data_IF_107614017375
#
_entry.id   IF_107614017375
#
_cell.length_a   1.000
_cell.length_b   1.000
_cell.length_c   1.000
_cell.angle_alpha   90.00
_cell.angle_beta   90.00
_cell.angle_gamma   90.00
#
_symmetry.space_group_name_H-M   'P 1'
#
loop_
_entity.id
_entity.type
_entity.pdbx_description
1 polymer ?
#
# COMPACT_ATOMS: atom_id res chain seq x y z
N UNK A 1 -6.78 6.08 23.09
CA UNK A 1 -5.99 4.86 23.20
C UNK A 1 -5.93 4.06 21.54
N UNK A 2 -4.52 3.60 21.35
CA UNK A 2 -4.39 2.91 19.81
C UNK A 2 -5.35 1.44 20.25
N UNK A 3 -6.08 1.16 19.18
CA UNK A 3 -7.33 0.19 19.19
C UNK A 3 -7.06 -1.25 17.83
N UNK A 4 -6.42 -0.37 16.61
CA UNK A 4 -6.19 -1.15 15.81
C UNK A 4 -5.21 -0.36 14.64
N UNK A 5 -4.77 -1.67 13.93
CA UNK A 5 -3.21 -1.04 12.88
C UNK A 5 -3.86 -1.30 11.81
N UNK A 6 -4.27 -0.22 10.33
CA UNK A 6 -4.85 -0.47 9.21
C UNK A 6 -3.36 -0.28 7.94
N UNK A 7 -3.24 -1.33 7.65
CA UNK A 7 -2.04 -1.54 7.02
C UNK A 7 -2.81 -1.32 5.46
N UNK A 8 -1.78 -0.71 4.89
CA UNK A 8 -1.81 -0.92 2.98
C UNK A 8 -0.72 -2.11 3.38
N UNK A 9 -0.56 -2.45 1.25
CA UNK A 9 -0.13 -3.86 1.26
C UNK A 9 1.03 -3.48 0.36
N UNK A 10 0.56 -2.81 -0.97
CA UNK A 10 1.89 -2.75 -1.49
C UNK A 10 3.05 -1.20 -1.19
N UNK A 11 3.93 -1.88 -1.41
CA UNK A 11 5.52 -1.04 -0.43
C UNK A 11 4.84 -1.30 0.75
N UNK A 12 4.15 -2.02 1.59
CA UNK A 12 4.30 -1.60 2.94
C UNK A 12 4.50 -3.28 3.61
N UNK A 13 3.18 -3.92 3.22
CA UNK A 13 3.57 -5.18 3.60
C UNK A 13 4.76 -5.98 3.37
N UNK A 14 4.72 -5.68 2.10
CA UNK A 14 6.13 -6.22 0.62
C UNK A 14 6.51 -5.26 -0.25
N UNK A 15 7.60 -5.80 -1.03
CA UNK A 15 7.67 -4.75 -1.81
C UNK A 15 7.26 -5.50 -2.99
N UNK A 16 6.26 -4.94 -3.12
CA UNK A 16 5.53 -5.85 -4.35
C UNK A 16 5.30 -4.44 -5.52
N UNK A 17 5.46 -3.79 -5.76
CA UNK A 17 5.65 -2.75 -6.74
C UNK A 17 6.56 -3.07 -7.99
N UNK A 18 8.30 -2.64 -7.56
CA UNK A 18 9.37 -3.09 -7.86
C UNK A 18 9.08 -4.68 -8.76
N UNK A 19 9.08 -5.57 -7.99
CA UNK A 19 9.71 -6.91 -8.10
C UNK A 19 8.27 -7.94 -8.37
N UNK A 20 7.11 -7.23 -8.40
CA UNK A 20 6.05 -7.90 -8.44
C UNK A 20 5.06 -7.12 -9.63
N UNK A 21 4.40 -6.26 -9.38
CA UNK A 21 3.41 -5.88 -10.05
C UNK A 21 4.15 -5.16 -11.32
N UNK A 22 5.37 -4.05 -11.37
CA UNK A 22 5.86 -3.90 -12.57
C UNK A 22 6.15 -4.93 -13.63
N UNK A 23 6.87 -6.10 -13.25
CA UNK A 23 7.42 -7.13 -13.74
C UNK A 23 5.64 -7.96 -14.51
N UNK A 24 5.13 -8.23 -13.47
CA UNK A 24 3.48 -8.68 -13.75
C UNK A 24 2.89 -7.83 -15.02
N UNK A 25 2.98 -6.51 -15.25
CA UNK A 25 2.70 -5.55 -16.29
C UNK A 25 3.59 -5.87 -17.96
N UNK A 26 4.77 -6.01 -17.78
CA UNK A 26 5.85 -6.59 -18.61
C UNK A 26 5.26 -7.78 -19.26
N UNK A 27 5.22 -8.89 -18.09
CA UNK A 27 4.87 -10.39 -18.53
C UNK A 27 3.53 -10.00 -19.03
N UNK A 28 2.40 -9.22 -19.17
CA UNK A 28 0.86 -9.49 -19.26
C UNK A 28 0.96 -8.70 -20.88
N UNK A 29 2.49 -7.52 -21.45
CA UNK A 29 2.33 -6.70 -22.12
C UNK A 29 2.82 -7.84 -23.56
N UNK A 30 3.98 -8.30 -23.21
CA UNK A 30 5.02 -9.59 -23.86
C UNK A 30 3.32 -10.50 -23.91
N UNK A 31 2.90 -10.94 -23.09
CA UNK A 31 1.74 -12.40 -23.84
C UNK A 31 0.75 -11.31 -24.81
N UNK A 32 0.57 -10.26 -24.97
CA UNK A 32 0.08 -9.91 -25.70
C UNK A 32 0.27 -9.67 -27.14
N UNK A 33 1.75 -9.80 -26.84
CA UNK A 33 2.64 -9.01 -28.35
C UNK A 33 2.80 -8.13 -28.45
N UNK A 34 2.33 -6.90 -27.34
CA UNK A 34 2.92 -5.39 -27.26
C UNK A 34 4.49 -5.41 -27.07
N UNK A 35 5.25 -4.21 -27.86
CA UNK A 35 5.97 -4.11 -27.58
C UNK A 35 6.64 -3.09 -26.57
N UNK A 36 5.52 -2.62 -25.74
CA UNK A 36 5.62 -2.45 -24.87
C UNK A 36 7.00 -2.79 -23.88
N UNK A 37 6.70 -1.97 -22.28
CA UNK A 37 7.33 -2.37 -21.76
C UNK A 37 7.72 -0.90 -20.38
N UNK A 38 7.63 -0.94 -19.18
CA UNK A 38 7.93 -0.24 -18.29
C UNK A 38 9.34 -0.49 -17.05
N UNK A 39 10.13 0.49 -17.71
CA UNK A 39 11.57 0.22 -16.58
C UNK A 39 10.83 0.78 -15.03
N UNK A 40 12.07 0.50 -14.40
CA UNK A 40 11.81 1.25 -12.98
C UNK A 40 11.62 2.66 -13.15
N UNK A 41 12.19 3.83 -13.58
CA UNK A 41 11.72 4.96 -13.87
C UNK A 41 10.59 5.14 -14.39
N UNK A 42 10.33 4.81 -15.26
CA UNK A 42 8.93 4.97 -16.14
C UNK A 42 7.37 3.93 -14.72
N UNK A 43 7.54 3.02 -14.41
CA UNK A 43 6.64 2.85 -13.25
C UNK A 43 7.01 3.25 -12.23
N UNK A 44 7.54 4.42 -11.73
CA UNK A 44 8.37 5.24 -10.54
C UNK A 44 7.00 6.25 -11.06
N UNK A 45 7.06 7.14 -12.16
CA UNK A 45 6.45 7.99 -12.37
C UNK A 45 4.66 7.49 -12.49
N UNK A 46 4.77 6.36 -13.80
CA UNK A 46 3.09 6.11 -13.18
C UNK A 46 2.63 5.33 -11.98
N UNK A 47 3.28 5.48 -10.68
CA UNK A 47 2.80 5.39 -9.22
C UNK A 47 1.91 6.56 -8.72
N UNK A 48 2.24 7.56 -9.19
CA UNK A 48 1.32 8.98 -9.30
C UNK A 48 0.07 8.52 -9.55
N UNK A 49 -0.77 7.74 -10.46
CA UNK A 49 -2.18 7.33 -11.22
C UNK A 49 -2.20 6.08 -9.97
N UNK A 50 -2.83 5.93 -8.84
CA UNK A 50 -3.72 4.71 -8.06
C UNK A 50 -4.33 3.95 -8.84
N UNK A 51 -4.31 2.85 -8.71
CA UNK A 51 -5.16 1.64 -9.73
C UNK A 51 -4.45 1.07 -10.47
N UNK A 52 -4.41 -0.44 -10.67
CA UNK A 52 -3.13 -0.85 -11.95
C UNK A 52 -4.02 -0.50 -13.38
N UNK A 53 -5.69 -0.93 -13.29
CA UNK A 53 -6.57 -0.56 -14.68
C UNK A 53 -6.44 1.26 -14.50
N UNK A 54 -6.13 2.03 -13.95
CA UNK A 54 -6.45 3.21 -14.05
C UNK A 54 -4.94 3.41 -14.58
N UNK A 55 -4.17 3.21 -14.45
CA UNK A 55 -2.17 3.05 -14.78
C UNK A 55 -2.45 2.71 -15.43
N UNK A 56 -2.80 1.91 -16.35
CA UNK A 56 -2.63 1.69 -17.75
C UNK A 56 -3.50 2.33 -18.37
N UNK A 57 -4.79 3.05 -18.21
CA UNK A 57 -5.57 4.10 -19.33
C UNK A 57 -4.33 5.82 -19.18
N UNK A 58 -3.79 5.76 -18.18
CA UNK A 58 -3.19 6.70 -18.62
C UNK A 58 -1.81 6.65 -19.22
N UNK A 59 -0.91 5.74 -18.90
CA UNK A 59 0.24 5.39 -20.09
C UNK A 59 -0.34 5.35 -21.35
N UNK A 60 -1.73 4.72 -21.78
CA UNK A 60 -2.17 4.23 -23.03
C UNK A 60 -2.38 5.76 -23.22
N UNK A 61 -2.79 6.63 -22.68
CA UNK A 61 -3.05 8.38 -23.03
C UNK A 61 -2.14 9.22 -23.95
N UNK A 62 -1.00 8.19 -23.79
CA UNK A 62 0.68 9.02 -24.01
C UNK A 62 1.44 8.51 -25.22
N UNK A 63 0.76 7.07 -25.35
CA UNK A 63 1.56 6.56 -26.27
C UNK A 63 0.46 6.56 -27.64
N UNK A 64 1.47 6.51 -29.03
CA UNK A 64 0.98 6.46 -30.39
C UNK A 64 0.86 5.40 -30.90
N UNK A 65 0.64 4.42 -30.38
CA UNK A 65 0.93 2.64 -30.43
C UNK A 65 -0.40 2.47 -29.69
N UNK A 66 -1.26 3.03 -28.91
CA UNK A 66 -2.33 2.79 -28.01
C UNK A 66 -3.53 2.58 -29.28
N UNK A 67 -4.87 2.28 -28.67
CA UNK A 67 -6.34 2.38 -29.15
C UNK A 67 -6.73 3.86 -28.75
N UNK A 68 -7.29 4.83 -29.35
CA UNK A 68 -7.57 5.91 -28.92
C UNK A 68 -8.53 5.37 -27.96
N UNK A 69 -8.83 6.84 -27.02
CA UNK A 69 -9.86 6.62 -25.77
C UNK A 69 -11.10 6.64 -26.60
N UNK A 70 -11.51 5.13 -25.49
CA UNK A 70 -12.54 4.63 -25.78
C UNK A 70 -13.06 3.14 -25.80
N UNK A 71 -13.69 2.84 -26.29
CA UNK A 71 -14.30 1.01 -25.48
C UNK A 71 -13.25 -0.11 -26.01
N UNK A 72 -12.58 0.14 -27.21
CA UNK A 72 -11.35 -0.58 -27.48
C UNK A 72 -10.33 -0.27 -26.29
N UNK A 73 -10.14 0.83 -25.73
CA UNK A 73 -8.66 1.06 -25.18
C UNK A 73 -8.99 1.11 -23.87
N UNK A 74 -10.78 0.74 -23.16
CA UNK A 74 -11.33 0.22 -22.04
C UNK A 74 -11.05 -1.41 -21.69
N UNK A 75 -11.32 -1.77 -22.68
CA UNK A 75 -11.11 -3.51 -23.14
C UNK A 75 -10.02 -4.11 -23.15
N UNK A 76 -8.88 -2.99 -24.07
CA UNK A 76 -7.34 -3.67 -23.66
C UNK A 76 -7.17 -3.42 -22.14
N UNK A 77 -7.22 -2.06 -21.63
CA UNK A 77 -6.63 -2.58 -20.15
C UNK A 77 -7.24 -3.24 -19.51
N UNK A 78 -8.43 -3.40 -19.40
CA UNK A 78 -9.20 -5.01 -18.49
C UNK A 78 -8.73 -5.95 -18.96
N UNK A 79 -8.28 -6.51 -20.06
CA UNK A 79 -7.48 -7.51 -20.68
C UNK A 79 -6.27 -7.93 -20.12
N UNK A 80 -5.47 -6.67 -20.09
CA UNK A 80 -3.80 -6.83 -19.54
C UNK A 80 -3.90 -6.66 -18.22
N UNK A 81 -5.31 -5.82 -16.99
CA UNK A 81 -4.92 -5.59 -15.92
C UNK A 81 -5.37 -7.34 -15.31
N UNK A 82 -5.95 -7.96 -16.03
CA UNK A 82 -6.67 -9.23 -15.70
C UNK A 82 -5.45 -10.51 -16.04
N UNK A 83 -4.71 -10.38 -17.00
CA UNK A 83 -3.17 -11.05 -17.20
C UNK A 83 -2.22 -10.51 -16.18
N UNK A 84 -2.31 -9.52 -15.79
CA UNK A 84 -1.20 -8.72 -15.13
C UNK A 84 -1.35 -9.19 -13.57
N UNK A 85 -2.93 -9.71 -12.93
CA UNK A 85 -2.97 -9.81 -11.78
C UNK A 85 -2.89 -11.61 -11.93
N UNK A 86 -2.70 -12.66 -12.85
CA UNK A 86 -2.67 -13.64 -13.62
C UNK A 86 -0.96 -13.74 -13.06
N UNK A 87 0.07 -13.29 -13.86
CA UNK A 87 1.08 -13.20 -13.78
C UNK A 87 2.00 -12.46 -12.11
N UNK A 88 1.25 -11.82 -11.69
CA UNK A 88 1.70 -11.35 -10.17
C UNK A 88 1.09 -12.26 -9.45
N UNK A 89 0.09 -13.60 -9.52
CA UNK A 89 0.06 -14.29 -8.35
C UNK A 89 1.07 -15.82 -8.80
N UNK A 90 1.32 -15.64 -9.63
CA UNK A 90 2.28 -16.42 -10.24
C UNK A 90 3.85 -16.67 -9.54
N UNK A 91 4.09 -15.09 -9.88
CA UNK A 91 5.24 -14.53 -9.33
C UNK A 91 5.67 -14.80 -7.11
N UNK A 92 3.85 -14.27 -6.93
CA UNK A 92 4.12 -14.48 -5.68
C UNK A 92 4.19 -16.20 -5.21
N UNK A 93 3.70 -17.11 -6.15
CA UNK A 93 3.71 -18.53 -5.78
C UNK A 93 5.18 -18.91 -6.01
N UNK A 94 6.16 -18.15 -7.09
CA UNK A 94 7.56 -18.52 -7.28
C UNK A 94 8.35 -17.78 -5.94
N UNK A 95 7.91 -17.53 -4.83
CA UNK A 95 8.28 -17.04 -4.23
C UNK A 95 9.61 -15.57 -4.32
N UNK A 96 9.09 -14.70 -5.25
CA UNK A 96 9.76 -13.31 -5.59
C UNK A 96 9.89 -12.30 -4.90
N UNK A 97 8.27 -12.32 -4.22
CA UNK A 97 8.12 -11.36 -3.53
C UNK A 97 8.27 -11.61 -1.79
N UNK A 98 9.06 -11.10 -1.02
CA UNK A 98 9.06 -11.16 0.11
C UNK A 98 8.68 -10.20 1.29
N UNK A 99 8.20 -9.91 2.59
CA UNK A 99 7.75 -9.44 3.67
C UNK A 99 8.58 -8.34 3.57
N UNK A 100 8.03 -7.16 3.97
CA UNK A 100 9.21 -6.11 4.77
C UNK A 100 9.69 -6.38 5.99
N UNK A 101 11.12 -6.30 6.26
CA UNK A 101 11.70 -6.38 7.47
C UNK A 101 10.86 -5.72 9.07
N UNK A 102 10.43 -7.01 9.84
CA UNK A 102 9.48 -6.59 10.95
C UNK A 102 8.31 -6.60 10.52
N UNK A 103 7.70 -6.72 9.47
CA UNK A 103 5.84 -6.27 9.25
C UNK A 103 5.37 -7.46 9.87
N UNK A 104 5.76 -8.71 9.31
CA UNK A 104 5.07 -10.20 9.54
C UNK A 104 5.33 -9.93 11.39
N UNK A 105 6.65 -10.11 11.81
CA UNK A 105 6.37 -9.98 13.19
C UNK A 105 5.25 -8.78 14.30
N UNK A 106 5.69 -7.53 13.62
CA UNK A 106 4.64 -6.73 14.40
C UNK A 106 2.72 -6.58 14.06
N UNK A 107 2.39 -7.65 12.28
CA UNK A 107 0.95 -8.31 12.23
C UNK A 107 0.50 -9.41 13.59
N UNK A 108 1.84 -9.90 14.07
CA UNK A 108 1.85 -11.18 15.37
C UNK A 108 1.30 -10.55 16.31
N UNK A 109 2.47 -9.60 17.13
CA UNK A 109 2.42 -9.15 18.04
C UNK A 109 1.18 -8.30 18.48
N UNK A 110 0.58 -7.43 16.80
CA UNK A 110 -0.06 -6.63 17.41
C UNK A 110 -1.81 -7.61 18.14
N UNK A 111 -1.81 -8.47 16.93
CA UNK A 111 -3.20 -9.73 17.27
C UNK A 111 -2.74 -10.35 18.68
N UNK A 112 -1.38 -10.50 19.04
CA UNK A 112 -1.35 -11.16 20.56
C UNK A 112 -1.90 -10.19 21.51
N UNK A 113 -1.80 -8.68 21.07
CA UNK A 113 -1.92 -7.62 21.90
C UNK A 113 -3.33 -7.09 21.90
N UNK A 114 -4.05 -8.42 21.46
CA UNK A 114 -5.77 -7.81 21.14
C UNK A 114 -5.72 -6.55 20.60
N UNK A 115 -5.29 -5.75 19.61
CA UNK A 115 -5.22 -4.74 18.60
C UNK A 115 -6.15 -5.88 17.57
N UNK A 116 -7.21 -4.82 16.60
CA UNK A 116 -7.76 -5.24 15.75
C UNK A 116 -7.00 -4.68 14.44
N UNK A 117 -7.18 -5.63 13.11
CA UNK A 117 -6.18 -5.38 11.92
C UNK A 117 -7.15 -4.91 10.92
N UNK A 118 -6.86 -4.50 9.99
CA UNK A 118 -7.31 -4.25 9.22
C UNK A 118 -6.44 -3.97 7.87
N UNK A 119 -6.53 -4.77 6.56
CA UNK A 119 -6.17 -4.65 5.60
C UNK A 119 -7.00 -3.52 4.69
N UNK A 120 -5.83 -2.41 3.88
CA UNK A 120 -6.77 -0.64 3.38
C UNK A 120 -5.56 -0.53 2.10
N UNK A 121 -6.29 -1.25 1.05
CA UNK A 121 -5.14 -1.20 -0.34
C UNK A 121 -5.99 -0.85 -1.28
N UNK A 122 -5.17 -0.28 -2.45
CA UNK A 122 -5.85 0.03 -3.38
C UNK A 122 -5.66 -0.95 -4.87
N UNK A 123 -5.07 -2.11 -3.90
CA UNK A 123 -4.88 -3.19 -5.12
C UNK A 123 -6.10 -4.18 -5.38
N UNK A 124 -5.98 -5.21 -6.22
CA UNK A 124 -7.07 -6.40 -6.41
C UNK A 124 -7.25 -7.30 -4.91
N UNK A 125 -8.72 -7.75 -4.83
CA UNK A 125 -8.70 -8.75 -4.14
C UNK A 125 -7.89 -10.33 -4.03
N UNK A 126 -7.68 -10.22 -5.07
CA UNK A 126 -6.88 -11.73 -5.95
C UNK A 126 -5.27 -11.50 -5.35
N UNK A 127 -4.95 -10.05 -5.39
CA UNK A 127 -3.64 -9.65 -5.09
C UNK A 127 -3.24 -10.13 -3.71
N UNK A 128 -4.66 -9.96 -3.05
CA UNK A 128 -4.01 -9.37 -1.48
C UNK A 128 -4.29 -11.43 -1.03
N UNK A 129 -4.94 -12.30 -1.90
CA UNK A 129 -5.90 -13.77 -1.48
C UNK A 129 -4.34 -14.07 -2.06
N UNK A 130 -3.65 -14.10 -3.41
CA UNK A 130 -2.80 -14.34 -3.63
C UNK A 130 -1.34 -14.29 -2.87
N UNK A 131 -1.11 -13.15 -2.52
CA UNK A 131 0.07 -12.51 -1.39
C UNK A 131 0.28 -13.12 -0.12
N UNK A 132 -1.49 -12.63 0.55
CA UNK A 132 -0.58 -13.12 2.33
C UNK A 132 -0.99 -14.34 2.64
N UNK A 133 -1.67 -15.29 1.88
CA UNK A 133 -1.20 -16.82 2.35
C UNK A 133 -0.05 -16.85 2.52
N UNK A 134 1.14 -16.33 1.61
CA UNK A 134 2.71 -16.83 0.95
C UNK A 134 3.33 -16.45 2.52
N UNK A 135 2.71 -14.84 2.75
CA UNK A 135 3.54 -14.02 3.60
C UNK A 135 3.24 -14.45 5.34
N UNK A 136 1.78 -15.47 5.74
CA UNK A 136 1.40 -15.01 7.28
C UNK A 136 0.55 -16.67 7.13
N UNK A 137 0.86 -17.80 5.77
CA UNK A 137 0.52 -18.95 6.62
C UNK A 137 -1.16 -18.72 5.71
N UNK A 138 -1.62 -20.31 5.66
CA UNK A 138 -3.00 -20.32 5.04
C UNK A 138 -4.25 -19.64 6.24
N UNK A 139 -4.01 -19.75 7.30
CA UNK A 139 -4.78 -18.69 8.75
C UNK A 139 -4.21 -17.17 8.36
N UNK A 140 -4.33 -16.45 7.24
CA UNK A 140 -3.94 -15.03 7.43
C UNK A 140 -4.97 -14.16 7.76
N UNK A 141 -6.47 -15.07 7.12
CA UNK A 141 -7.21 -13.87 7.64
C UNK A 141 -7.51 -13.61 8.81
N UNK A 142 -7.18 -14.66 9.45
CA UNK A 142 -7.13 -14.55 11.33
C UNK A 142 -6.75 -13.24 11.53
N UNK A 143 -5.52 -12.62 11.23
CA UNK A 143 -5.26 -11.88 11.69
C UNK A 143 -6.04 -10.35 11.21
N UNK A 144 -6.90 -10.17 10.62
CA UNK A 144 -7.62 -9.23 10.24
C UNK A 144 -9.26 -9.02 9.86
N UNK A 145 -9.30 -8.33 11.20
CA UNK A 145 -11.23 -7.81 11.05
C UNK A 145 -11.50 -7.35 9.96
N UNK A 146 -11.31 -6.64 9.28
CA UNK A 146 -11.63 -6.46 7.75
C UNK A 146 -10.30 -6.05 6.64
N UNK A 147 -11.20 -6.44 5.69
CA UNK A 147 -10.24 -6.79 4.36
C UNK A 147 -10.63 -5.31 3.60
N UNK A 148 -10.08 -4.07 3.17
CA UNK A 148 -10.63 -3.09 1.68
C UNK A 148 -9.81 -3.00 0.68
N UNK A 149 -10.21 -3.66 -0.49
CA UNK A 149 -9.44 -3.63 -1.60
C UNK A 149 -10.01 -2.56 -2.40
N UNK A 150 -8.94 -2.23 -3.76
CA UNK A 150 -9.63 -1.67 -4.65
C UNK A 150 -10.91 -1.82 -5.39
N UNK A 151 -11.66 -2.44 -5.34
CA UNK A 151 -13.02 -3.27 -5.82
C UNK A 151 -14.14 -2.40 -4.59
N UNK A 152 -13.43 -2.33 -3.32
CA UNK A 152 -14.47 -2.00 -2.46
C UNK A 152 -14.81 -0.28 -2.38
N UNK A 153 -14.34 0.22 -3.10
CA UNK A 153 -14.01 1.75 -3.26
C UNK A 153 -14.70 2.30 -4.48
N UNK A 154 -15.45 3.33 -4.35
CA UNK A 154 -15.27 4.17 -5.83
C UNK A 154 -14.01 5.37 -5.56
N UNK A 155 -13.74 5.57 -5.18
CA UNK A 155 -12.65 6.46 -4.94
C UNK A 155 -11.55 5.89 -4.22
N UNK A 156 -10.65 5.78 -5.22
CA UNK A 156 -9.14 4.91 -4.24
C UNK A 156 -8.45 6.31 -3.61
N UNK A 157 -7.34 5.71 -3.20
CA UNK A 157 -6.29 6.96 -2.94
C UNK A 157 -5.72 7.41 -3.81
N UNK A 158 -5.38 9.07 -3.32
CA UNK A 158 -6.07 9.86 -2.28
C UNK A 158 -7.45 10.09 -1.78
N UNK A 159 -8.34 9.61 -1.86
CA UNK A 159 -9.32 10.04 -1.47
C UNK A 159 -10.12 9.06 0.29
N UNK A 160 -10.35 9.30 0.82
CA UNK A 160 -10.09 8.91 2.25
C UNK A 160 -11.32 7.41 2.16
N UNK A 161 -11.97 7.12 1.29
CA UNK A 161 -13.12 6.28 1.06
C UNK A 161 -12.29 5.10 1.87
N UNK A 162 -11.20 4.50 1.19
CA UNK A 162 -10.64 3.20 1.65
C UNK A 162 -10.15 2.83 3.34
N UNK A 163 -10.20 4.24 3.79
CA UNK A 163 -9.90 4.25 5.32
C UNK A 163 -11.29 4.68 6.41
N UNK A 164 -12.18 5.53 5.54
CA UNK A 164 -13.26 5.30 6.28
C UNK A 164 -14.19 4.50 6.32
N UNK A 165 -13.95 3.27 5.24
CA UNK A 165 -14.65 2.17 5.41
C UNK A 165 -14.21 0.83 6.34
N UNK A 166 -12.69 1.33 6.09
CA UNK A 166 -12.10 0.40 7.09
C UNK A 166 -12.70 0.51 8.51
N UNK A 167 -12.46 1.76 9.45
CA UNK A 167 -12.93 2.57 10.17
C UNK A 167 -14.26 2.29 10.68
N UNK A 168 -15.71 2.29 9.91
CA UNK A 168 -16.87 1.97 9.93
C UNK A 168 -16.94 0.03 10.02
N UNK A 169 -16.09 -0.72 9.26
CA UNK A 169 -16.62 -2.15 9.63
C UNK A 169 -15.38 -2.02 10.47
N UNK A 170 -15.01 -2.08 11.25
CA UNK A 170 -13.91 -1.92 12.93
C UNK A 170 -14.74 -0.88 14.07
N UNK A 171 -15.81 -0.23 13.49
CA UNK A 171 -16.32 0.58 14.37
C UNK A 171 -15.98 1.21 15.91
N UNK A 172 -14.87 1.78 14.84
CA UNK A 172 -14.24 2.68 15.52
C UNK A 172 -13.53 3.96 14.98
N UNK A 173 -13.24 4.90 15.99
CA UNK A 173 -12.34 6.90 15.91
C UNK A 173 -11.74 6.28 15.23
N UNK A 174 -11.31 7.69 13.86
CA UNK A 174 -9.82 7.34 13.13
C UNK A 174 -9.12 7.61 14.31
N UNK A 175 -9.36 8.60 15.21
CA UNK A 175 -7.58 8.85 16.66
C UNK A 175 -7.96 6.81 17.66
N UNK A 176 -8.58 6.34 17.07
CA UNK A 176 -8.43 5.17 17.85
C UNK A 176 -7.34 3.89 16.85
N UNK A 177 -7.24 4.36 15.87
CA UNK A 177 -6.08 3.37 14.61
C UNK A 177 -5.21 4.41 14.65
N UNK A 178 -4.19 3.46 13.81
CA UNK A 178 -2.79 3.96 12.87
C UNK A 178 -2.94 3.33 11.65
N UNK A 179 -2.47 4.54 10.73
CA UNK A 179 -2.39 4.10 9.41
C UNK A 179 -1.09 3.42 9.36
N UNK A 180 -0.19 2.04 8.51
CA UNK A 180 0.53 2.17 7.96
C UNK A 180 0.73 2.18 6.62
N UNK A 181 1.64 2.86 5.63
CA UNK A 181 1.77 3.34 4.15
C UNK A 181 3.49 3.82 4.36
N UNK A 182 3.79 3.33 2.75
CA UNK A 182 4.76 4.01 2.23
C UNK A 182 4.98 4.93 1.26
N UNK A 183 3.27 5.21 0.86
CA UNK A 183 3.27 6.43 -0.43
C UNK A 183 2.72 7.45 0.44
N UNK A 184 2.70 9.09 -0.62
CA UNK A 184 2.01 9.77 -0.66
C UNK A 184 0.93 10.10 -0.79
N UNK A 185 0.28 9.12 -2.00
CA UNK A 185 -1.01 9.18 -1.98
C UNK A 185 -1.76 8.33 -0.71
N UNK A 186 -1.74 6.93 -0.32
CA UNK A 186 -1.73 6.40 0.77
C UNK A 186 -1.86 7.45 2.63
N UNK A 187 -0.78 8.11 2.34
CA UNK A 187 -0.60 9.31 3.56
C UNK A 187 -1.59 10.22 3.77
N UNK A 188 -2.00 11.01 1.85
CA UNK A 188 -2.56 11.98 2.25
C UNK A 188 -4.03 11.33 2.52
N UNK A 189 -4.35 9.65 2.27
CA UNK A 189 -6.36 9.34 1.84
C UNK A 189 -6.33 8.89 3.79
N UNK A 190 -5.05 8.63 4.21
CA UNK A 190 -5.24 8.37 5.55
C UNK A 190 -5.13 9.36 6.35
N UNK A 191 -4.53 10.99 6.31
CA UNK A 191 -4.91 11.57 6.56
C UNK A 191 -5.94 12.64 6.52
N UNK A 192 -6.83 12.94 5.35
CA UNK A 192 -8.28 13.02 4.91
C UNK A 192 -9.18 12.58 5.83
N UNK A 193 -8.89 11.27 6.17
CA UNK A 193 -10.14 9.98 6.86
C UNK A 193 -9.43 10.73 8.68
N UNK A 194 -8.87 11.28 8.81
CA UNK A 194 -8.15 11.59 10.38
C UNK A 194 -7.45 10.76 10.82
N UNK A 195 -7.00 9.74 10.18
CA UNK A 195 -5.81 8.67 10.66
C UNK A 195 -4.64 9.09 11.33
N UNK A 196 -3.96 9.19 12.27
CA UNK A 196 -2.48 8.99 12.40
C UNK A 196 -1.82 8.14 11.93
N UNK A 197 -0.86 8.58 10.77
CA UNK A 197 0.12 7.38 10.24
C UNK A 197 1.41 7.39 10.36
N UNK A 198 1.73 6.38 10.38
CA UNK A 198 3.28 5.66 10.18
C UNK A 198 3.34 5.55 8.95
N UNK A 199 4.64 6.26 8.31
CA UNK A 199 5.00 6.30 7.45
C UNK A 199 6.27 5.43 7.05
N UNK A 200 6.66 4.72 6.33
CA UNK A 200 7.45 3.51 5.72
C UNK A 200 8.15 3.59 4.60
N UNK A 201 8.75 4.42 4.15
CA UNK A 201 8.88 4.40 2.56
C UNK A 201 9.41 3.74 1.76
N UNK A 202 9.12 3.29 0.62
CA UNK A 202 9.05 1.85 -0.57
C UNK A 202 10.39 2.77 -1.06
N UNK A 203 10.96 1.82 -2.16
CA UNK A 203 12.00 2.14 -3.50
C UNK A 203 11.25 3.53 -3.50
N UNK A 204 9.96 2.90 -4.53
CA UNK A 204 9.70 4.54 -5.26
C UNK A 204 9.14 5.62 -4.74
N UNK A 205 8.78 5.59 -3.09
CA UNK A 205 8.62 6.81 -2.36
C UNK A 205 9.26 7.14 -1.72
N UNK A 206 10.28 7.82 -1.39
CA UNK A 206 11.47 8.08 -1.06
C UNK A 206 10.81 9.45 0.15
N UNK A 207 11.44 9.49 1.02
CA UNK A 207 10.97 10.68 1.99
C UNK A 207 10.87 12.03 1.22
N UNK A 208 9.57 12.87 1.47
CA UNK A 208 9.70 13.88 0.83
C UNK A 208 9.17 14.98 1.88
N UNK A 209 9.12 16.31 1.25
CA UNK A 209 8.57 17.01 2.55
C UNK A 209 7.08 16.94 2.37
N UNK A 210 6.91 16.69 3.62
CA UNK A 210 5.33 16.45 4.09
C UNK A 210 4.47 17.29 3.90
N UNK A 211 2.97 18.11 3.54
CA UNK A 211 2.20 19.31 3.62
C UNK A 211 2.01 19.61 4.98
N UNK A 212 2.25 20.21 4.92
CA UNK A 212 1.74 21.14 6.84
C UNK A 212 0.40 20.42 7.12
N UNK A 213 0.86 20.77 8.21
CA UNK A 213 -0.35 19.76 9.67
C UNK A 213 -0.56 18.57 9.09
N UNK A 214 0.67 17.80 8.84
CA UNK A 214 0.30 16.26 8.67
C UNK A 214 0.53 15.59 10.03
N UNK A 215 -0.12 14.62 10.16
CA UNK A 215 -0.34 13.99 11.64
C UNK A 215 0.12 12.46 11.23
N UNK A 216 1.72 12.26 11.70
CA UNK A 216 2.12 10.83 11.95
C UNK A 216 3.52 11.03 12.12
N UNK A 217 4.53 10.13 11.30
CA UNK A 217 6.12 9.82 11.97
C UNK A 217 6.50 8.78 11.13
N UNK A 218 7.72 9.02 10.72
CA UNK A 218 8.32 8.30 9.46
C UNK A 218 8.86 7.66 9.74
N UNK A 219 9.47 5.73 9.49
CA UNK A 219 10.39 5.11 9.80
C UNK A 219 11.68 5.01 8.97
N UNK A 220 12.49 4.32 9.06
CA UNK A 220 13.66 4.07 8.17
C UNK A 220 13.31 2.86 7.51
N UNK A 221 13.19 3.01 6.56
CA UNK A 221 12.71 1.48 5.45
C UNK A 221 13.18 0.00 6.01
N UNK A 222 14.20 -0.01 6.75
CA UNK A 222 14.50 -1.24 7.11
C UNK A 222 14.64 -1.45 8.82
N UNK A 223 13.79 -0.19 9.18
CA UNK A 223 13.43 -0.83 10.32
C UNK A 223 12.75 -2.02 11.17
N UNK A 224 12.91 -2.57 11.80
CA UNK A 224 12.64 -3.79 12.13
C UNK A 224 11.33 -3.04 13.55
N UNK A 225 10.11 -2.69 13.18
CA UNK A 225 9.28 -2.83 13.51
C UNK A 225 8.19 -3.41 14.54
N UNK A 226 8.28 -2.79 15.95
CA UNK A 226 7.54 -3.44 17.22
C UNK A 226 6.21 -2.74 17.69
N UNK A 227 5.43 -3.32 18.24
CA UNK A 227 4.11 -2.99 18.76
C UNK A 227 4.88 -1.94 19.77
N UNK A 228 5.52 -1.80 20.64
CA UNK A 228 6.19 -0.90 21.62
C UNK A 228 6.55 0.20 20.76
N UNK A 229 7.47 0.11 19.55
CA UNK A 229 7.51 1.86 19.01
C UNK A 229 6.17 2.32 18.38
N UNK A 230 5.57 1.47 17.78
CA UNK A 230 4.00 2.00 17.44
C UNK A 230 3.48 2.62 18.93
N UNK A 231 3.54 1.85 20.09
CA UNK A 231 2.49 2.30 21.38
C UNK A 231 3.17 4.08 21.85
N UNK A 232 4.56 4.02 21.38
CA UNK A 232 5.41 4.82 22.04
C UNK A 232 5.19 6.53 21.85
N UNK A 233 5.04 6.37 20.39
CA UNK A 233 5.51 7.60 19.71
C UNK A 233 3.97 8.41 19.97
N UNK A 234 3.14 7.65 20.11
CA UNK A 234 1.57 8.85 20.36
C UNK A 234 1.90 9.39 21.44
N UNK A 235 2.90 9.06 22.63
CA UNK A 235 3.13 9.93 24.06
C UNK A 235 4.08 10.81 23.65
N UNK A 236 5.49 10.66 22.79
CA UNK A 236 6.42 11.70 22.66
C UNK A 236 6.22 12.52 21.27
N UNK A 237 5.88 13.82 22.10
CA UNK A 237 6.08 14.96 21.28
C UNK A 237 7.78 15.40 21.46
N UNK A 238 8.51 14.51 21.83
CA UNK A 238 10.01 15.09 22.36
C UNK A 238 10.79 13.86 21.68
N UNK A 239 11.76 14.83 20.58
CA UNK A 239 12.48 13.95 20.22
C UNK A 239 13.67 13.16 20.56
N UNK A 240 13.60 11.49 20.89
CA UNK A 240 14.03 10.63 21.62
C UNK A 240 15.37 9.54 20.32
N UNK A 241 16.54 10.45 20.62
CA UNK A 241 17.70 10.25 19.57
C UNK A 241 18.23 8.91 20.09
N UNK A 242 17.74 7.95 20.35
CA UNK A 242 18.51 6.87 21.11
C UNK A 242 18.24 5.63 20.34
N UNK A 243 17.60 5.53 19.12
CA UNK A 243 17.82 4.43 18.51
C UNK A 243 17.68 4.38 16.82
N UNK A 244 18.49 5.53 16.78
CA UNK A 244 18.80 5.26 14.69
C UNK A 244 17.34 5.83 14.17
N UNK A 245 16.13 6.55 14.80
CA UNK A 245 15.40 6.97 14.14
C UNK A 245 15.19 8.48 13.84
N UNK A 246 14.82 8.55 12.75
CA UNK A 246 15.00 9.87 12.37
C UNK A 246 13.63 10.44 12.20
N UNK A 247 12.89 10.75 13.62
CA UNK A 247 11.72 10.83 13.78
C UNK A 247 11.80 12.60 13.21
N UNK A 248 11.09 12.99 12.08
CA UNK A 248 10.86 14.38 11.62
C UNK A 248 9.31 14.67 12.30
N UNK A 249 9.36 15.16 13.24
CA UNK A 249 7.53 15.79 13.76
C UNK A 249 7.85 16.99 13.59
N UNK A 250 7.63 17.31 12.10
CA UNK A 250 7.12 19.13 12.11
C UNK A 250 6.33 19.24 12.23
N UNK A 251 6.46 20.06 13.65
CA UNK A 251 4.97 20.80 14.55
C UNK A 251 5.03 21.96 13.19
N UNK A 252 3.74 22.70 12.84
CA UNK A 252 3.58 23.91 12.19
C UNK A 252 2.68 24.13 13.52
N UNK A 253 2.92 25.10 13.99
CA UNK A 253 1.57 26.28 14.68
C UNK A 253 0.73 26.76 13.90
#
# INVERSE_FOLDING_TARGET
MLKALLWDVDGTLAETERDGHRVAFNLAFSELGLGWGWTEGRYGELLEVTGGRERLLADMATRDDAPPAGPARDALAMRLHTLKNRWYAWLVKQGRIEARPGVLGLVREAASAGLRQAIVTTTSRSNVEALLPRLLGPGWSGYFSAVVCGEDVARKKPDPEAYDRALARLGLAPAEALAIEDSGPGARAAQAAAVPVLLRPSVYFPPAPWPPGWRGWISAPEAALRLEDVRTDRKSTRLNSRHGYISYAVFCL
#
